data_IF_372989153782
#
_entry.id   IF_372989153782
#
_cell.length_a   1.000
_cell.length_b   1.000
_cell.length_c   1.000
_cell.angle_alpha   90.00
_cell.angle_beta   90.00
_cell.angle_gamma   90.00
#
_symmetry.space_group_name_H-M   'P 1'
#
loop_
_entity.id
_entity.type
_entity.pdbx_description
1 polymer ?
#
# COMPACT_ATOMS: atom_id res chain seq x y z
N UNK A 1 -31.08 -68.19 42.70
CA UNK A 1 -31.65 -67.54 41.21
C UNK A 1 -31.30 -66.42 41.31
N UNK A 2 -29.91 -66.03 40.16
CA UNK A 2 -29.03 -64.34 40.78
C UNK A 2 -30.52 -64.18 39.82
N UNK A 3 -30.68 -62.58 40.79
CA UNK A 3 -31.23 -61.61 39.78
C UNK A 3 -30.34 -61.08 39.10
N UNK A 4 -30.57 -60.34 37.90
CA UNK A 4 -29.98 -59.83 36.87
C UNK A 4 -30.67 -58.51 37.02
N UNK A 5 -30.26 -57.44 37.23
CA UNK A 5 -30.36 -56.19 36.78
C UNK A 5 -29.64 -55.46 38.02
N UNK A 6 -28.89 -54.83 37.14
CA UNK A 6 -27.54 -53.42 37.42
C UNK A 6 -26.42 -53.21 36.73
N UNK A 7 -26.81 -53.35 35.33
CA UNK A 7 -25.69 -52.45 34.70
C UNK A 7 -26.21 -51.90 33.27
N UNK A 8 -26.92 -50.67 33.50
CA UNK A 8 -26.94 -49.57 32.49
C UNK A 8 -26.97 -48.57 32.76
N UNK A 9 -25.95 -47.34 32.98
CA UNK A 9 -26.17 -45.64 33.69
C UNK A 9 -24.86 -45.27 34.25
N UNK A 10 -23.59 -45.10 33.23
CA UNK A 10 -22.59 -44.30 33.79
C UNK A 10 -21.88 -44.57 31.81
N UNK A 11 -22.29 -43.89 31.22
CA UNK A 11 -21.39 -43.49 29.83
C UNK A 11 -22.44 -42.34 28.94
N UNK A 12 -22.39 -41.81 30.03
CA UNK A 12 -22.67 -40.12 29.10
C UNK A 12 -22.75 -38.48 29.48
N UNK A 13 -21.46 -38.50 29.74
CA UNK A 13 -20.93 -36.92 30.43
C UNK A 13 -19.72 -36.42 29.99
N UNK A 14 -18.99 -37.21 28.85
CA UNK A 14 -17.35 -36.72 28.62
C UNK A 14 -16.99 -36.23 27.42
N UNK A 15 -18.59 -36.11 26.62
CA UNK A 15 -18.39 -35.58 24.93
C UNK A 15 -17.99 -34.24 24.98
N UNK A 16 -19.35 -33.25 25.91
CA UNK A 16 -19.58 -31.88 25.99
C UNK A 16 -18.62 -30.83 26.72
N UNK A 17 -17.51 -31.08 27.46
CA UNK A 17 -16.47 -30.60 27.63
C UNK A 17 -15.47 -30.36 26.85
N UNK A 18 -15.41 -31.34 26.20
CA UNK A 18 -14.17 -31.47 24.57
C UNK A 18 -14.64 -30.32 23.68
N UNK A 19 -15.75 -29.78 23.24
CA UNK A 19 -16.16 -29.20 22.26
C UNK A 19 -16.11 -27.34 22.88
N UNK A 20 -16.37 -27.32 23.99
CA UNK A 20 -16.08 -26.00 24.66
C UNK A 20 -14.98 -25.68 24.49
N UNK A 21 -14.06 -26.12 25.38
CA UNK A 21 -12.71 -26.46 25.28
C UNK A 21 -11.56 -25.43 24.20
N UNK A 22 -12.48 -26.30 22.74
CA UNK A 22 -11.36 -26.37 21.87
C UNK A 22 -12.13 -24.84 21.11
N UNK A 23 -13.21 -24.41 21.34
CA UNK A 23 -14.10 -22.93 20.90
C UNK A 23 -13.20 -22.16 21.68
N UNK A 24 -12.69 -21.88 23.16
CA UNK A 24 -11.93 -21.79 23.68
C UNK A 24 -11.05 -21.02 23.39
N UNK A 25 -10.41 -22.16 23.35
CA UNK A 25 -9.06 -22.03 22.73
C UNK A 25 -8.83 -21.69 20.74
N UNK A 26 -9.68 -22.10 20.05
CA UNK A 26 -9.58 -20.82 18.65
C UNK A 26 -10.13 -19.79 19.11
N UNK A 27 -10.89 -19.07 20.08
CA UNK A 27 -11.33 -17.89 20.25
C UNK A 27 -10.17 -17.24 20.77
N UNK A 28 -9.75 -17.57 21.79
CA UNK A 28 -8.03 -17.07 21.76
C UNK A 28 -7.04 -17.13 20.96
N UNK A 29 -7.11 -17.95 19.91
CA UNK A 29 -5.87 -17.81 19.08
C UNK A 29 -6.38 -17.21 17.65
N UNK A 30 -7.69 -16.69 17.49
CA UNK A 30 -8.34 -16.01 16.73
C UNK A 30 -7.69 -14.58 17.46
N UNK A 31 -8.13 -14.31 18.48
CA UNK A 31 -7.77 -13.02 19.02
C UNK A 31 -6.26 -12.50 19.09
N UNK A 32 -5.09 -13.60 19.57
CA UNK A 32 -3.67 -13.63 19.95
C UNK A 32 -3.30 -13.59 18.21
N UNK A 33 -3.81 -13.28 17.12
CA UNK A 33 -3.77 -13.28 15.44
C UNK A 33 -3.88 -12.15 15.15
N UNK A 34 -5.11 -11.01 15.66
CA UNK A 34 -5.51 -10.29 15.20
C UNK A 34 -4.97 -8.92 16.17
N UNK A 35 -3.97 -9.24 17.15
CA UNK A 35 -3.35 -8.48 18.31
C UNK A 35 -1.90 -8.09 17.47
N UNK A 36 -1.38 -8.12 16.45
CA UNK A 36 -0.16 -7.78 16.52
C UNK A 36 0.23 -7.11 15.05
N UNK A 37 -1.10 -6.78 14.09
CA UNK A 37 -0.67 -5.89 13.02
C UNK A 37 -1.26 -4.68 13.24
N UNK A 38 -0.04 -3.77 13.48
CA UNK A 38 0.07 -1.97 13.95
C UNK A 38 -0.77 -1.63 12.51
N UNK A 39 -1.97 -1.66 11.92
CA UNK A 39 -2.88 -0.94 11.14
C UNK A 39 -2.24 0.51 10.78
N UNK A 40 -1.35 0.97 10.54
CA UNK A 40 -0.02 2.41 10.11
C UNK A 40 -1.18 2.84 9.32
N UNK A 41 -1.82 4.06 10.01
CA UNK A 41 -2.89 5.12 9.68
C UNK A 41 -3.85 4.92 8.53
N UNK A 42 -4.31 3.70 8.09
CA UNK A 42 -5.60 3.75 7.63
C UNK A 42 -7.02 4.46 8.13
N UNK A 43 -6.40 5.27 9.28
CA UNK A 43 -7.58 5.84 9.93
C UNK A 43 -8.09 6.90 9.57
N UNK A 44 -6.97 7.75 8.36
CA UNK A 44 -7.44 8.78 7.58
C UNK A 44 -8.02 8.96 6.32
N UNK A 45 -8.07 7.09 5.98
CA UNK A 45 -8.37 7.43 4.33
C UNK A 45 -10.29 7.82 4.50
N UNK A 46 -9.95 8.69 3.46
CA UNK A 46 -11.32 9.15 2.57
C UNK A 46 -11.68 8.68 0.87
N UNK A 47 -12.80 8.72 1.11
CA UNK A 47 -13.33 7.88 -0.32
C UNK A 47 -12.91 9.43 -1.33
N UNK A 48 -12.53 8.94 -2.47
CA UNK A 48 -12.47 10.35 -3.52
C UNK A 48 -13.14 9.78 -4.73
N UNK A 49 -14.37 10.84 -4.91
CA UNK A 49 -15.19 10.62 -6.07
C UNK A 49 -14.06 10.77 -7.35
N UNK A 50 -14.03 10.16 -8.54
CA UNK A 50 -13.16 10.27 -9.31
C UNK A 50 -13.30 11.62 -9.72
N UNK A 51 -14.84 11.74 -10.62
CA UNK A 51 -15.59 12.86 -10.85
C UNK A 51 -15.57 14.39 -10.33
N UNK A 52 -14.73 14.28 -9.20
CA UNK A 52 -14.21 15.83 -8.68
C UNK A 52 -13.21 15.93 -9.13
N UNK A 53 -12.29 14.90 -9.82
CA UNK A 53 -10.66 15.25 -10.25
C UNK A 53 -10.62 14.70 -11.85
N UNK A 54 -11.48 14.23 -12.32
CA UNK A 54 -10.82 13.61 -13.87
C UNK A 54 -12.10 13.92 -14.72
N UNK A 55 -11.92 14.15 -15.75
CA UNK A 55 -13.50 13.93 -17.04
C UNK A 55 -13.67 12.45 -17.63
N UNK A 56 -12.82 11.96 -17.41
CA UNK A 56 -12.93 10.59 -17.84
C UNK A 56 -11.30 9.96 -17.18
N UNK A 57 -12.50 8.08 -16.92
CA UNK A 57 -11.36 7.76 -16.18
C UNK A 57 -11.26 5.87 -17.00
N UNK A 58 -11.53 6.05 -18.46
CA UNK A 58 -11.85 5.06 -19.35
C UNK A 58 -11.02 4.14 -19.43
N UNK A 59 -9.26 4.75 -19.76
CA UNK A 59 -8.19 4.28 -19.41
C UNK A 59 -7.46 4.17 -18.97
N UNK A 60 -7.82 4.60 -17.34
CA UNK A 60 -7.56 4.91 -16.14
C UNK A 60 -6.86 6.25 -15.32
N UNK A 61 -7.03 6.57 -14.41
CA UNK A 61 -6.43 7.83 -13.92
C UNK A 61 -5.91 7.49 -12.12
N UNK A 62 -4.93 8.17 -12.07
CA UNK A 62 -4.47 8.60 -10.34
C UNK A 62 -4.43 9.36 -9.69
N UNK A 63 -5.16 9.34 -8.52
CA UNK A 63 -5.46 10.79 -7.67
C UNK A 63 -4.15 10.32 -6.31
N UNK A 64 -3.14 11.07 -6.27
CA UNK A 64 -2.29 11.01 -4.99
C UNK A 64 -2.80 12.56 -4.29
N UNK A 65 -3.70 11.78 -2.95
CA UNK A 65 -4.37 12.40 -1.48
C UNK A 65 -3.16 12.54 -0.49
N UNK A 66 -1.91 13.36 -0.81
CA UNK A 66 -1.10 13.65 0.16
C UNK A 66 -1.26 13.69 1.43
N UNK A 67 -2.54 14.29 1.61
CA UNK A 67 -2.99 14.25 3.14
C UNK A 67 -3.40 13.10 3.99
N UNK A 68 -4.29 12.18 3.28
CA UNK A 68 -4.75 11.14 3.68
C UNK A 68 -3.62 9.73 3.26
N UNK A 69 -2.30 10.33 2.75
CA UNK A 69 -1.72 9.20 2.34
C UNK A 69 -1.96 8.35 1.37
N UNK A 70 -2.26 8.26 0.82
CA UNK A 70 -3.14 6.87 -0.17
C UNK A 70 -3.35 7.12 -1.90
N UNK A 71 -2.81 6.54 -2.49
CA UNK A 71 -3.09 6.27 -3.90
C UNK A 71 -4.28 6.06 -4.21
N UNK A 72 -5.36 6.53 -4.97
CA UNK A 72 -6.06 5.94 -5.75
C UNK A 72 -6.38 5.55 -7.46
N UNK A 73 -6.68 4.61 -7.15
CA UNK A 73 -6.76 4.07 -8.89
C UNK A 73 -7.95 3.82 -9.34
N UNK A 74 -8.25 4.30 -10.71
CA UNK A 74 -9.41 3.63 -11.31
C UNK A 74 -9.20 3.39 -12.56
N UNK A 75 -10.05 2.57 -13.14
CA UNK A 75 -9.97 2.21 -14.43
C UNK A 75 -11.39 2.26 -14.74
N UNK A 76 -12.39 2.59 -16.03
CA UNK A 76 -13.59 2.76 -15.99
C UNK A 76 -13.83 1.43 -16.89
N UNK A 77 -13.05 1.39 -17.77
CA UNK A 77 -13.41 -0.31 -18.83
C UNK A 77 -13.68 -1.31 -18.23
N UNK A 78 -13.05 -1.20 -16.51
CA UNK A 78 -13.89 -3.03 -15.77
C UNK A 78 -13.88 -2.38 -14.74
N UNK A 79 -14.80 -1.03 -14.35
CA UNK A 79 -14.66 -0.63 -13.28
C UNK A 79 -14.03 -1.21 -12.16
N UNK A 80 -12.92 -0.61 -12.19
CA UNK A 80 -11.96 -0.92 -11.41
C UNK A 80 -11.47 0.05 -10.48
N UNK A 81 -11.66 -0.39 -9.09
CA UNK A 81 -11.04 0.73 -7.93
C UNK A 81 -10.03 0.28 -7.13
N UNK A 82 -8.92 0.79 -6.58
CA UNK A 82 -8.19 -0.07 -5.93
C UNK A 82 -7.85 1.48 -4.98
N UNK A 83 -7.35 1.14 -3.91
CA UNK A 83 -6.24 2.21 -2.74
C UNK A 83 -5.32 1.71 -2.41
N UNK A 84 -4.27 2.36 -2.49
CA UNK A 84 -2.83 1.92 -2.06
C UNK A 84 -2.37 3.10 -0.94
N UNK A 85 -1.44 2.83 0.14
CA UNK A 85 -0.90 3.61 0.96
C UNK A 85 0.42 3.80 0.29
N UNK A 86 0.64 5.28 0.72
CA UNK A 86 2.13 5.70 0.13
C UNK A 86 2.68 6.34 1.11
N UNK A 87 4.16 6.53 0.36
CA UNK A 87 4.67 7.72 1.33
C UNK A 87 4.61 9.15 0.78
N UNK A 88 4.50 9.89 0.95
CA UNK A 88 4.35 11.18 0.54
C UNK A 88 5.44 12.52 0.47
N UNK A 89 5.94 13.98 -0.14
CA UNK A 89 6.68 14.00 0.92
C UNK A 89 6.48 15.16 2.03
N UNK A 90 7.84 15.48 2.43
CA UNK A 90 8.18 15.43 3.58
C UNK A 90 7.62 16.68 4.34
N UNK A 91 7.92 17.79 3.42
CA UNK A 91 6.61 19.26 3.73
C UNK A 91 6.04 19.92 2.50
N UNK A 92 5.86 20.81 2.71
CA UNK A 92 4.81 21.39 1.74
C UNK A 92 5.34 22.04 1.02
N UNK A 93 6.90 22.67 1.41
CA UNK A 93 7.42 23.13 -0.17
C UNK A 93 8.34 21.91 -0.82
N UNK A 94 8.01 20.92 -0.57
CA UNK A 94 8.60 19.70 -1.25
C UNK A 94 7.22 19.21 -2.13
N UNK A 95 5.63 19.72 -1.52
CA UNK A 95 4.90 18.71 -2.35
C UNK A 95 4.06 19.95 -3.66
N UNK A 96 4.47 19.04 -4.35
CA UNK A 96 3.81 20.19 -5.34
C UNK A 96 1.92 19.11 -5.41
N UNK A 97 1.07 19.81 -5.91
CA UNK A 97 -0.55 19.82 -6.28
C UNK A 97 -0.41 20.06 -7.64
N UNK A 98 -1.62 19.46 -8.60
CA UNK A 98 -2.17 19.91 -9.76
C UNK A 98 -2.31 18.30 -10.71
N UNK A 99 -2.44 18.70 -11.80
CA UNK A 99 -2.65 18.07 -12.88
C UNK A 99 -1.11 17.73 -13.12
N UNK A 100 -1.16 16.52 -13.85
CA UNK A 100 0.27 15.77 -14.78
C UNK A 100 -0.10 14.24 -15.26
N UNK A 101 0.86 13.95 -15.84
CA UNK A 101 0.66 12.62 -16.68
C UNK A 101 1.83 11.35 -16.79
N UNK A 102 1.65 10.17 -17.01
CA UNK A 102 2.53 9.09 -17.04
C UNK A 102 3.60 9.65 -18.36
N UNK A 103 4.30 10.00 -18.41
CA UNK A 103 5.46 9.91 -19.38
C UNK A 103 6.26 9.31 -19.73
N UNK A 104 6.47 8.27 -18.72
CA UNK A 104 7.35 6.75 -19.14
C UNK A 104 7.55 5.71 -17.66
N UNK A 105 7.43 4.29 -18.21
CA UNK A 105 7.60 3.47 -17.37
C UNK A 105 9.09 3.03 -17.64
N UNK A 106 9.29 2.80 -16.56
CA UNK A 106 10.96 1.87 -15.86
C UNK A 106 10.27 0.79 -14.91
N UNK A 107 10.91 -0.11 -15.60
CA UNK A 107 11.20 -1.41 -14.48
C UNK A 107 12.91 -1.39 -14.07
N UNK A 108 13.42 -1.74 -12.90
CA UNK A 108 14.52 -1.47 -12.17
C UNK A 108 15.15 0.25 -12.62
N UNK A 109 14.48 0.98 -11.82
CA UNK A 109 15.01 1.88 -12.11
C UNK A 109 16.27 2.56 -11.46
N UNK A 110 17.21 3.29 -11.96
CA UNK A 110 18.54 3.59 -11.81
C UNK A 110 17.78 4.72 -10.97
N UNK A 111 18.96 5.05 -9.56
CA UNK A 111 18.67 6.60 -8.80
C UNK A 111 19.87 7.46 -8.69
N UNK A 112 19.62 8.82 -8.90
CA UNK A 112 20.57 9.93 -8.76
C UNK A 112 20.16 11.18 -8.01
N UNK A 113 20.44 11.37 -6.71
CA UNK A 113 19.90 12.10 -5.72
C UNK A 113 20.42 13.64 -6.45
N UNK A 114 18.79 14.44 -6.55
CA UNK A 114 18.82 15.97 -7.02
C UNK A 114 19.82 16.61 -6.41
N UNK A 115 20.41 17.80 -6.88
CA UNK A 115 21.09 18.78 -6.09
C UNK A 115 20.60 18.52 -4.74
N UNK A 116 19.52 19.60 -4.64
CA UNK A 116 18.96 20.16 -3.40
C UNK A 116 18.85 18.86 -1.98
N UNK A 117 18.45 17.38 -2.55
CA UNK A 117 19.01 16.29 -2.05
C UNK A 117 20.53 16.23 -1.23
N UNK A 118 21.19 16.31 -2.51
CA UNK A 118 22.58 16.51 -1.97
C UNK A 118 23.00 17.38 -0.63
N UNK A 119 22.70 18.39 -0.89
CA UNK A 119 22.99 19.60 -0.15
C UNK A 119 22.32 19.57 1.44
N UNK A 120 20.70 18.65 1.58
CA UNK A 120 20.25 18.40 2.59
C UNK A 120 20.86 17.17 3.57
N UNK A 121 21.85 16.01 2.69
CA UNK A 121 22.44 15.63 2.90
C UNK A 121 23.76 14.59 2.06
N UNK A 122 24.67 15.36 2.43
CA UNK A 122 26.53 15.63 1.42
C UNK A 122 26.85 13.53 1.48
N UNK A 123 26.41 12.75 1.72
CA UNK A 123 26.74 11.20 2.16
C UNK A 123 25.52 10.80 1.20
N UNK A 124 24.69 11.44 0.58
CA UNK A 124 24.16 10.07 -0.61
C UNK A 124 25.26 9.94 -1.73
N UNK A 125 25.00 8.82 -2.67
CA UNK A 125 25.71 8.93 -3.35
C UNK A 125 25.27 9.16 -5.35
N UNK A 126 26.24 9.60 -5.65
CA UNK A 126 26.12 10.17 -6.84
C UNK A 126 24.81 9.37 -7.50
N UNK A 127 25.24 7.85 -7.87
CA UNK A 127 24.57 6.99 -8.68
C UNK A 127 24.04 5.55 -7.35
N UNK A 128 22.84 5.37 -7.77
CA UNK A 128 22.49 3.90 -7.37
C UNK A 128 22.43 2.68 -8.27
N UNK A 129 22.22 2.20 -8.89
CA UNK A 129 22.21 1.06 -10.14
C UNK A 129 20.25 0.61 -9.21
N UNK A 130 20.27 -0.06 -10.46
CA UNK A 130 18.86 -0.89 -9.90
C UNK A 130 19.41 -1.89 -8.96
N UNK A 131 18.32 -2.55 -7.87
CA UNK A 131 18.93 -3.08 -6.79
C UNK A 131 17.76 -3.29 -5.64
N UNK A 132 18.03 -4.47 -4.74
CA UNK A 132 17.07 -4.32 -3.88
C UNK A 132 17.41 -3.00 -2.66
N UNK A 133 18.82 -2.60 -2.86
CA UNK A 133 18.66 -1.37 -1.69
C UNK A 133 18.48 -0.11 -2.81
N UNK A 134 17.93 0.28 -3.63
CA UNK A 134 17.51 1.17 -4.43
C UNK A 134 16.16 2.04 -3.98
N UNK A 135 16.12 3.41 -3.67
CA UNK A 135 15.12 4.00 -3.14
C UNK A 135 13.88 3.81 -3.78
N UNK A 136 14.00 3.98 -4.89
CA UNK A 136 12.86 3.76 -5.61
C UNK A 136 12.24 2.43 -6.20
N UNK A 137 12.95 1.72 -5.82
CA UNK A 137 12.41 -0.18 -5.87
C UNK A 137 12.47 -0.48 -7.27
N UNK A 138 10.98 -1.04 -7.27
CA UNK A 138 11.28 -2.28 -8.70
C UNK A 138 10.63 -2.01 -9.52
N UNK A 139 10.03 -0.62 -9.52
CA UNK A 139 9.13 -0.06 -10.79
C UNK A 139 9.15 1.76 -10.68
N UNK A 140 9.63 2.57 -11.59
CA UNK A 140 9.04 3.65 -11.92
C UNK A 140 7.91 4.24 -12.88
N UNK A 141 6.95 5.09 -12.14
CA UNK A 141 6.11 5.63 -13.26
C UNK A 141 6.61 7.05 -13.18
N UNK A 142 7.18 7.84 -14.30
CA UNK A 142 7.99 9.62 -14.58
C UNK A 142 6.58 10.56 -15.16
N UNK A 143 6.79 11.19 -14.20
CA UNK A 143 5.65 12.04 -14.57
C UNK A 143 6.18 13.56 -15.41
N UNK A 144 5.18 13.98 -15.70
CA UNK A 144 5.17 15.36 -16.72
C UNK A 144 6.07 16.37 -16.10
N UNK A 145 5.96 16.52 -14.52
CA UNK A 145 6.65 17.42 -13.86
C UNK A 145 7.77 16.51 -13.77
N UNK A 146 9.43 18.04 -13.93
CA UNK A 146 10.48 17.31 -13.72
C UNK A 146 10.84 16.75 -12.17
N UNK A 147 11.66 15.51 -12.09
CA UNK A 147 12.06 14.92 -11.09
C UNK A 147 10.64 14.13 -9.64
N UNK A 148 9.46 14.44 -10.48
CA UNK A 148 8.80 13.89 -9.60
C UNK A 148 8.41 12.62 -10.44
N UNK A 149 7.89 11.39 -9.57
CA UNK A 149 7.41 9.89 -10.15
C UNK A 149 6.71 9.09 -8.58
N UNK A 150 5.92 8.18 -8.92
CA UNK A 150 5.49 7.41 -8.61
C UNK A 150 6.15 5.77 -8.60
N UNK A 151 6.38 5.39 -7.45
CA UNK A 151 7.59 4.47 -7.77
C UNK A 151 7.67 3.23 -6.33
N UNK A 152 8.11 2.80 -6.53
CA UNK A 152 8.46 1.25 -5.35
C UNK A 152 9.37 1.73 -4.53
N UNK A 153 9.47 1.05 -3.29
CA UNK A 153 10.58 1.82 -1.95
C UNK A 153 11.64 0.43 -2.01
N UNK A 154 12.81 0.31 -1.14
CA UNK A 154 13.24 -0.37 -0.64
C UNK A 154 13.23 -0.41 0.37
N UNK A 155 12.83 0.49 1.39
CA UNK A 155 12.36 0.61 2.83
C UNK A 155 10.84 1.44 3.10
N UNK A 156 9.93 -0.40 3.53
CA UNK A 156 8.95 -0.15 3.48
C UNK A 156 8.37 0.70 4.65
N UNK A 157 9.33 1.19 5.73
CA UNK A 157 8.63 2.01 6.41
C UNK A 157 8.60 3.48 6.23
N UNK A 158 8.62 3.67 5.66
CA UNK A 158 8.55 4.98 4.50
C UNK A 158 7.10 5.26 4.76
N UNK A 159 6.31 3.79 4.10
CA UNK A 159 4.97 3.92 3.56
C UNK A 159 3.88 4.22 4.66
N UNK A 160 3.07 4.97 4.22
CA UNK A 160 2.06 5.73 5.48
C UNK A 160 2.41 7.07 6.30
N UNK A 161 4.02 7.26 5.06
CA UNK A 161 4.26 8.94 6.04
C UNK A 161 4.84 9.80 5.31
N UNK A 162 5.17 10.67 6.11
CA UNK A 162 6.09 12.04 5.11
C UNK A 162 6.96 11.68 5.21
N UNK A 163 7.95 11.03 4.31
CA UNK A 163 8.90 10.66 4.04
C UNK A 163 10.22 11.10 2.80
N UNK A 164 9.46 11.75 2.09
CA UNK A 164 9.50 11.78 0.68
C UNK A 164 10.23 13.47 0.06
N UNK A 165 11.60 13.52 -0.68
CA UNK A 165 11.96 14.54 -1.33
C UNK A 165 10.76 15.02 -2.78
N UNK A 166 9.36 14.61 -2.85
CA UNK A 166 8.61 15.23 -3.81
C UNK A 166 7.47 13.96 -4.38
N UNK A 167 8.64 12.85 -4.85
CA UNK A 167 7.99 11.80 -5.29
C UNK A 167 6.61 11.27 -4.57
N UNK A 168 5.99 10.28 -5.18
CA UNK A 168 4.92 8.92 -3.95
C UNK A 168 5.95 7.55 -4.34
N UNK A 169 6.21 7.62 -3.06
CA UNK A 169 6.21 5.70 -2.81
C UNK A 169 5.14 4.82 -2.51
N UNK A 170 5.24 3.92 -2.66
CA UNK A 170 5.04 2.93 -2.90
C UNK A 170 5.25 1.05 -2.27
N UNK A 171 4.35 0.56 -1.16
CA UNK A 171 5.00 -1.02 -1.52
C UNK A 171 5.80 -1.77 -3.17
N UNK A 172 6.54 -2.42 -3.19
CA UNK A 172 7.13 -2.70 -4.65
C UNK A 172 5.87 -3.85 -5.46
N UNK A 173 5.39 -4.15 -4.57
CA UNK A 173 3.98 -5.46 -5.06
C UNK A 173 2.86 -4.35 -5.54
N UNK A 174 2.42 -3.16 -5.22
CA UNK A 174 1.93 -2.29 -5.11
C UNK A 174 1.63 -1.14 -6.59
N UNK A 175 3.33 -0.82 -6.58
CA UNK A 175 3.71 -0.11 -8.15
C UNK A 175 3.92 -1.10 -9.25
N UNK A 176 4.61 -2.43 -8.87
CA UNK A 176 3.86 -3.47 -9.97
C UNK A 176 2.55 -3.55 -10.30
N UNK A 177 1.83 -3.97 -9.63
CA UNK A 177 0.29 -4.19 -9.83
C UNK A 177 0.03 -2.28 -10.60
N UNK A 178 0.05 -1.76 -10.24
CA UNK A 178 -0.36 -0.28 -11.10
C UNK A 178 0.49 -0.39 -12.22
N UNK A 179 1.90 -0.31 -12.42
CA UNK A 179 2.90 -0.61 -14.05
C UNK A 179 2.16 -1.72 -14.62
N UNK A 180 1.51 -2.48 -14.59
CA UNK A 180 1.02 -3.09 -15.22
C UNK A 180 -0.28 -3.02 -15.89
N UNK A 181 -1.08 -2.31 -15.40
CA UNK A 181 -1.95 -1.63 -15.77
C UNK A 181 -2.28 -0.06 -16.56
N UNK A 182 -1.55 0.41 -15.98
CA UNK A 182 -1.52 2.43 -16.58
C UNK A 182 -0.93 2.21 -18.12
N UNK A 183 -1.05 3.27 -18.70
CA UNK A 183 -0.44 3.64 -20.31
C UNK A 183 0.16 5.00 -20.01
N UNK A 184 1.57 5.39 -20.86
CA UNK A 184 1.75 6.48 -21.00
C UNK A 184 0.71 7.55 -21.01
N UNK A 185 0.87 8.39 -20.65
CA UNK A 185 -0.71 9.46 -20.92
C UNK A 185 -1.45 9.51 -19.92
N UNK A 186 -1.70 8.56 -19.06
CA UNK A 186 -2.55 7.99 -18.19
C UNK A 186 -2.43 9.09 -17.25
N UNK A 187 -3.79 10.00 -16.84
CA UNK A 187 -3.83 11.30 -15.82
C UNK A 187 -3.19 10.72 -14.60
N UNK A 188 -2.79 11.62 -13.71
CA UNK A 188 -2.22 11.95 -12.06
C UNK A 188 -2.42 13.32 -11.78
N UNK A 189 -3.32 13.07 -10.83
CA UNK A 189 -3.25 14.36 -9.95
C UNK A 189 -3.01 14.45 -8.49
N UNK A 190 -2.41 15.09 -8.05
CA UNK A 190 -1.70 15.36 -6.57
C UNK A 190 -2.84 16.07 -5.54
N UNK A 191 -3.30 16.14 -4.55
CA UNK A 191 -3.53 17.08 -4.03
C UNK A 191 -3.46 16.94 -2.42
#
# INVERSE_FOLDING_TARGET
MINKRKLILTSFCTGLSLFSYNRILAQEAVKKTSSGKTLHNISSYRYQKWENHFKSIIDGAILSDTKSKCLHFWIGKNNFYKIYPTSVPLTPELTRTGYTKIIKKVVGPDWRPTESMRKRDPQLPEYMPPGPDNPLGTHALYLSWPNYRIHGTSDTRKIGRQSSSGCIGLYNEHIEEIFNLVKIGTPVRLI
#
